data_IF_224346386483
#
_entry.id   IF_224346386483
#
_cell.length_a   1.000
_cell.length_b   1.000
_cell.length_c   1.000
_cell.angle_alpha   90.00
_cell.angle_beta   90.00
_cell.angle_gamma   90.00
#
_symmetry.space_group_name_H-M   'P 1'
#
loop_
_entity.id
_entity.type
_entity.pdbx_description
1 polymer ?
#
# COMPACT_ATOMS: atom_id res chain seq x y z
N UNK A 1 -2.87 -7.50 4.57
CA UNK A 1 -4.16 -6.85 3.89
C UNK A 1 -5.22 -8.15 3.17
N UNK A 2 -4.11 -9.14 2.59
CA UNK A 2 -5.62 -9.83 1.52
C UNK A 2 -6.46 -10.56 2.75
N UNK A 3 -6.17 -11.55 3.63
CA UNK A 3 -7.27 -12.23 4.52
C UNK A 3 -8.52 -11.21 5.10
N UNK A 4 -7.98 -9.58 5.07
CA UNK A 4 -8.86 -9.03 5.71
C UNK A 4 -9.70 -8.35 4.51
N UNK A 5 -9.15 -8.01 3.31
CA UNK A 5 -10.07 -7.71 2.38
C UNK A 5 -11.49 -8.97 1.89
N UNK A 6 -11.99 -9.05 2.77
CA UNK A 6 -13.44 -9.99 2.47
C UNK A 6 -14.31 -9.99 3.23
N UNK A 7 -15.59 -9.56 2.60
CA UNK A 7 -16.77 -9.46 3.42
C UNK A 7 -16.94 -10.30 4.22
N UNK A 8 -16.35 -11.63 4.46
CA UNK A 8 -16.70 -12.34 5.37
C UNK A 8 -15.99 -12.53 7.06
N UNK A 9 -16.42 -12.84 7.59
CA UNK A 9 -15.33 -12.52 8.90
C UNK A 9 -14.45 -13.68 8.61
N UNK A 10 -13.02 -13.36 8.79
CA UNK A 10 -11.73 -13.78 8.59
C UNK A 10 -12.21 -15.13 10.28
N UNK A 11 -12.43 -16.50 9.95
CA UNK A 11 -13.14 -17.08 11.13
C UNK A 11 -11.51 -17.82 11.48
N UNK A 12 -10.92 -17.18 12.40
CA UNK A 12 -9.19 -17.44 12.48
C UNK A 12 -9.53 -18.73 14.03
N UNK A 13 -10.84 -19.13 13.91
CA UNK A 13 -10.20 -20.79 14.96
C UNK A 13 -9.84 -21.72 14.34
N UNK A 14 -9.51 -21.85 13.33
CA UNK A 14 -9.03 -22.65 12.68
C UNK A 14 -7.35 -22.70 12.14
N UNK A 15 -7.11 -21.68 12.20
CA UNK A 15 -5.59 -21.36 11.72
C UNK A 15 -4.79 -21.59 12.99
N UNK A 16 -5.22 -21.43 14.26
CA UNK A 16 -4.61 -21.75 15.25
C UNK A 16 -4.23 -23.81 15.77
N UNK A 17 -5.44 -24.19 14.72
CA UNK A 17 -5.12 -25.63 15.15
C UNK A 17 -4.72 -26.42 13.71
N UNK A 18 -4.05 -25.73 12.58
CA UNK A 18 -4.08 -26.29 11.90
C UNK A 18 -3.38 -25.40 10.45
N UNK A 19 -1.73 -25.13 10.57
CA UNK A 19 -1.07 -24.81 10.15
C UNK A 19 -0.86 -24.77 8.74
N UNK A 20 -1.48 -26.00 8.06
CA UNK A 20 -1.62 -26.77 6.80
C UNK A 20 -3.48 -25.76 6.18
N UNK A 21 -4.02 -25.54 6.70
CA UNK A 21 -5.44 -24.98 6.57
C UNK A 21 -5.42 -23.50 5.38
N UNK A 22 -3.73 -23.30 5.06
CA UNK A 22 -3.75 -22.27 3.92
C UNK A 22 -4.51 -22.65 2.55
N UNK A 23 -5.32 -23.66 2.92
CA UNK A 23 -7.04 -23.09 2.07
C UNK A 23 -8.04 -22.41 2.23
N UNK A 24 -7.43 -21.15 2.40
CA UNK A 24 -8.27 -20.00 2.75
C UNK A 24 -8.32 -20.05 1.16
N UNK A 25 -9.15 -20.73 0.48
CA UNK A 25 -10.18 -20.24 -0.68
C UNK A 25 -10.21 -19.42 -0.70
N UNK A 26 -9.45 -18.48 -0.99
CA UNK A 26 -9.84 -16.84 -1.50
C UNK A 26 -10.62 -16.68 -2.86
N UNK A 27 -11.93 -16.99 -2.54
CA UNK A 27 -12.95 -16.60 -3.37
C UNK A 27 -12.86 -15.35 -3.78
N UNK A 28 -12.37 -14.73 -4.80
CA UNK A 28 -12.41 -13.29 -4.78
C UNK A 28 -13.46 -12.44 -5.11
N UNK A 29 -14.77 -13.74 -5.12
CA UNK A 29 -15.65 -12.37 -5.30
C UNK A 29 -16.14 -11.20 -4.40
N UNK A 30 -15.56 -11.39 -2.73
CA UNK A 30 -16.87 -10.42 -2.35
C UNK A 30 -15.61 -9.25 -1.43
N UNK A 31 -14.69 -9.16 -2.11
CA UNK A 31 -13.89 -8.11 -1.73
C UNK A 31 -14.45 -7.23 -1.22
N UNK A 32 -13.57 -6.02 -0.31
CA UNK A 32 -14.38 -5.01 0.35
C UNK A 32 -13.98 -4.13 0.13
N UNK A 33 -12.55 -3.36 -0.55
CA UNK A 33 -12.04 -2.76 -1.18
C UNK A 33 -10.77 -3.32 -2.41
N UNK A 34 -10.93 -2.69 -3.86
CA UNK A 34 -9.50 -2.65 -4.43
C UNK A 34 -8.57 -1.70 -3.66
N UNK A 35 -7.55 -2.58 -3.81
CA UNK A 35 -6.13 -1.68 -3.23
C UNK A 35 -5.45 -1.17 -4.68
N UNK A 36 -5.08 0.28 -4.66
CA UNK A 36 -4.66 0.48 -6.01
C UNK A 36 -3.21 1.01 -5.74
N UNK A 37 -2.69 1.29 -4.81
CA UNK A 37 -1.11 1.57 -4.53
C UNK A 37 -0.88 0.89 -2.88
N UNK A 38 0.17 0.87 -2.93
CA UNK A 38 0.68 0.77 -1.28
C UNK A 38 1.84 1.15 -1.07
N UNK A 39 2.51 0.96 -0.03
CA UNK A 39 3.36 1.01 0.68
C UNK A 39 3.95 0.66 2.51
N UNK A 40 4.43 -0.23 2.70
CA UNK A 40 4.43 -0.11 4.23
C UNK A 40 5.63 -0.02 4.99
N UNK A 41 6.09 1.33 5.62
CA UNK A 41 7.13 1.43 6.18
C UNK A 41 7.11 0.99 7.55
N UNK A 42 8.57 1.25 8.24
CA UNK A 42 8.77 0.77 9.63
C UNK A 42 7.59 0.91 10.79
N UNK A 43 6.60 2.31 10.50
CA UNK A 43 6.31 2.73 11.56
C UNK A 43 5.29 3.17 11.17
N UNK A 44 4.29 3.13 9.86
CA UNK A 44 3.02 3.77 9.55
C UNK A 44 3.05 2.94 7.85
N UNK A 45 1.99 2.90 7.30
CA UNK A 45 1.66 2.77 5.88
C UNK A 45 0.86 3.77 5.41
N UNK A 46 0.89 3.79 4.06
CA UNK A 46 -0.33 4.10 2.90
C UNK A 46 -0.55 3.62 1.99
N UNK A 47 -1.90 3.71 1.64
CA UNK A 47 -2.72 2.65 1.14
C UNK A 47 -3.80 3.75 0.59
N UNK A 48 -3.54 3.61 -1.18
CA UNK A 48 -4.65 3.88 -2.06
C UNK A 48 -6.03 2.88 -2.57
N UNK A 49 -7.05 2.89 -2.03
CA UNK A 49 -8.44 2.12 -2.15
C UNK A 49 -8.81 2.83 -2.69
N UNK A 50 -9.93 1.71 -3.36
CA UNK A 50 -11.52 2.29 -4.05
C UNK A 50 -12.22 1.22 -3.21
N UNK A 51 -13.33 1.88 -2.72
CA UNK A 51 -14.53 1.05 -2.01
C UNK A 51 -15.31 0.38 -3.22
N UNK A 52 -15.58 -0.97 -2.99
CA UNK A 52 -16.63 -1.41 -3.89
C UNK A 52 -17.54 -2.47 -3.24
N UNK A 53 -17.62 -2.01 -2.18
CA UNK A 53 -18.67 -2.63 -1.08
C UNK A 53 -19.16 -1.29 0.19
N UNK A 54 -20.30 -1.35 0.53
CA UNK A 54 -20.70 -0.39 1.27
C UNK A 54 -19.87 -0.52 2.69
N UNK A 55 -19.67 0.84 2.95
CA UNK A 55 -18.28 1.18 3.96
C UNK A 55 -17.33 0.00 3.83
N UNK A 56 -16.75 -0.41 2.74
CA UNK A 56 -15.99 -1.40 2.38
C UNK A 56 -14.27 -0.77 2.94
N UNK A 57 -14.72 0.25 2.79
CA UNK A 57 -12.50 1.51 3.46
C UNK A 57 -12.96 1.01 4.92
N UNK A 58 -13.99 1.56 5.29
CA UNK A 58 -14.36 1.30 7.31
C UNK A 58 -14.11 -0.23 7.77
N UNK A 59 -14.70 -1.36 7.16
CA UNK A 59 -14.41 -2.40 7.41
C UNK A 59 -13.61 -2.83 7.06
N UNK A 60 -12.62 -2.81 5.93
CA UNK A 60 -11.46 -3.63 5.26
C UNK A 60 -10.17 -2.90 6.62
N UNK A 61 -10.36 -1.45 7.37
CA UNK A 61 -9.75 -1.08 7.76
C UNK A 61 -9.87 -1.38 9.36
N UNK A 62 -10.77 -1.47 10.03
CA UNK A 62 -11.38 -2.15 10.83
C UNK A 62 -10.62 -3.83 11.15
N UNK A 63 -11.17 -4.57 9.96
CA UNK A 63 -10.56 -6.05 9.98
C UNK A 63 -8.90 -5.88 10.28
N UNK A 64 -8.31 -5.24 9.22
CA UNK A 64 -7.07 -4.76 9.11
C UNK A 64 -6.56 -4.33 10.84
N UNK A 65 -6.77 -3.75 11.46
CA UNK A 65 -6.13 -2.68 12.53
C UNK A 65 -6.19 -3.77 13.42
N UNK A 66 -7.54 -4.47 13.63
CA UNK A 66 -7.81 -5.36 14.99
C UNK A 66 -7.39 -6.61 15.13
N UNK A 67 -7.66 -7.30 13.91
CA UNK A 67 -7.09 -8.73 13.10
C UNK A 67 -5.60 -8.48 13.40
N UNK A 68 -4.83 -7.84 12.51
CA UNK A 68 -3.38 -7.50 13.02
C UNK A 68 -2.69 -7.15 14.18
N UNK A 69 -3.40 -6.03 14.77
CA UNK A 69 -3.05 -6.14 16.52
C UNK A 69 -3.57 -7.98 17.23
N UNK A 70 -4.46 -8.08 17.32
CA UNK A 70 -4.32 -9.44 17.77
C UNK A 70 -3.79 -10.47 17.45
N UNK A 71 -3.37 -10.26 16.21
CA UNK A 71 -2.12 -11.48 15.52
C UNK A 71 -0.87 -11.16 16.56
N UNK A 72 -0.34 -9.97 16.47
CA UNK A 72 1.05 -10.08 16.88
C UNK A 72 1.07 -9.65 18.05
N UNK A 73 -0.01 -9.20 19.21
CA UNK A 73 -0.40 -9.22 20.34
C UNK A 73 -0.09 -10.55 20.80
N UNK A 74 -1.26 -11.85 20.22
CA UNK A 74 -0.50 -13.36 20.36
C UNK A 74 0.77 -14.21 20.32
N UNK A 75 0.94 -13.35 19.18
CA UNK A 75 2.58 -14.22 18.39
C UNK A 75 3.39 -13.63 19.13
N UNK A 76 3.62 -12.50 19.90
CA UNK A 76 4.77 -11.75 20.66
C UNK A 76 4.40 -11.75 22.18
N UNK A 77 3.18 -12.57 22.27
CA UNK A 77 3.27 -12.44 23.69
C UNK A 77 2.78 -10.94 24.38
N UNK A 78 2.19 -9.42 23.90
CA UNK A 78 2.09 -8.58 24.25
C UNK A 78 0.62 -8.41 24.51
N UNK A 79 0.42 -7.58 25.39
CA UNK A 79 -1.07 -6.59 25.76
C UNK A 79 -0.92 -5.53 24.82
N UNK A 80 -2.21 -4.83 25.08
CA UNK A 80 -2.29 -3.49 24.40
C UNK A 80 -2.22 -3.18 23.32
N UNK A 81 -2.67 -1.93 22.73
CA UNK A 81 -2.79 -1.04 21.57
C UNK A 81 -1.59 -1.43 20.37
N UNK A 82 -1.41 -2.23 19.31
CA UNK A 82 -0.60 -1.88 18.57
C UNK A 82 0.10 -0.76 17.76
N UNK A 83 -1.76 0.34 17.06
CA UNK A 83 -1.42 1.48 16.37
C UNK A 83 -1.66 2.43 17.41
N UNK A 84 -1.02 3.76 16.85
CA UNK A 84 -0.64 4.97 17.77
C UNK A 84 -2.17 5.43 17.49
N UNK A 85 -3.07 5.12 16.69
CA UNK A 85 -4.39 6.00 16.38
C UNK A 85 -5.76 5.24 15.61
N UNK A 86 -6.02 6.27 15.34
CA UNK A 86 -7.23 5.96 14.01
C UNK A 86 -6.57 6.15 12.79
N UNK A 87 -6.89 5.40 11.60
CA UNK A 87 -6.35 5.58 10.57
C UNK A 87 -6.55 7.37 10.08
N UNK A 88 -5.89 7.93 9.27
CA UNK A 88 -6.44 9.07 8.49
C UNK A 88 -7.24 8.48 7.16
N UNK A 89 -7.93 9.57 7.01
CA UNK A 89 -8.40 9.62 5.39
C UNK A 89 -8.71 10.68 4.31
N UNK A 90 -8.26 10.87 3.03
CA UNK A 90 -8.59 11.88 2.21
C UNK A 90 -9.88 11.15 1.07
N UNK A 91 -10.74 11.81 1.08
CA UNK A 91 -11.20 11.81 -0.24
C UNK A 91 -10.37 11.91 -1.70
N UNK A 92 -10.09 11.09 -2.90
CA UNK A 92 -9.51 11.37 -3.93
C UNK A 92 -10.84 12.31 -4.59
N UNK A 93 -11.30 13.33 -5.31
CA UNK A 93 -11.57 14.11 -5.86
C UNK A 93 -11.39 14.32 -7.01
N UNK A 94 -10.14 14.58 -7.11
CA UNK A 94 -9.12 15.47 -8.87
C UNK A 94 -8.55 14.12 -9.07
N UNK A 95 -8.67 14.37 -10.72
CA UNK A 95 -8.30 13.41 -11.47
C UNK A 95 -6.41 13.23 -11.08
N UNK A 96 -6.20 14.54 -10.86
CA UNK A 96 -4.66 14.67 -10.42
C UNK A 96 -4.01 13.95 -9.58
N UNK A 97 -4.74 13.75 -8.31
CA UNK A 97 -4.61 12.68 -7.21
C UNK A 97 -4.10 11.11 -7.93
N UNK A 98 -5.39 11.24 -9.04
CA UNK A 98 -5.00 9.43 -9.40
C UNK A 98 -4.08 9.16 -10.22
N UNK A 99 -3.42 10.15 -10.47
CA UNK A 99 -2.25 10.17 -11.66
C UNK A 99 -1.01 10.38 -11.02
N UNK A 100 -0.63 11.55 -9.69
CA UNK A 100 -0.03 11.84 -9.08
C UNK A 100 0.50 11.16 -7.76
N UNK A 101 -0.70 10.43 -7.13
CA UNK A 101 -0.38 9.78 -5.70
C UNK A 101 0.47 8.78 -5.39
N UNK A 102 -0.03 7.57 -6.82
CA UNK A 102 0.89 6.56 -6.72
C UNK A 102 2.66 6.56 -6.35
N UNK A 103 2.62 7.70 -7.22
CA UNK A 103 4.57 8.04 -7.27
C UNK A 103 4.88 8.44 -5.65
N UNK A 104 4.45 9.36 -4.95
CA UNK A 104 3.87 9.67 -3.80
C UNK A 104 4.47 8.55 -2.78
N UNK A 105 3.45 7.64 -3.27
CA UNK A 105 3.09 6.48 -2.28
C UNK A 105 4.79 5.87 -2.54
N UNK A 106 4.98 5.68 -3.63
CA UNK A 106 5.86 4.48 -4.09
C UNK A 106 7.49 4.87 -3.89
N UNK A 107 7.47 6.41 -3.69
CA UNK A 107 8.81 6.86 -3.07
C UNK A 107 9.11 7.45 -1.03
N UNK A 108 7.52 7.18 -0.58
CA UNK A 108 7.98 7.09 0.73
C UNK A 108 9.01 6.63 1.08
N UNK A 109 9.31 5.60 0.94
CA UNK A 109 10.50 4.62 1.67
C UNK A 109 11.70 5.17 1.82
N UNK A 110 11.81 6.08 0.67
CA UNK A 110 12.91 7.25 0.69
C UNK A 110 13.05 8.17 1.75
N UNK A 111 12.12 7.97 2.57
CA UNK A 111 12.66 8.82 3.89
C UNK A 111 13.68 7.94 4.46
N UNK A 112 13.50 6.67 4.29
CA UNK A 112 14.67 5.52 5.36
C UNK A 112 16.64 6.20 5.01
N UNK A 113 16.33 6.39 3.38
CA UNK A 113 18.03 6.43 3.06
C UNK A 113 17.67 7.88 3.03
N UNK A 114 17.23 9.00 2.42
CA UNK A 114 17.60 10.68 1.56
C UNK A 114 16.41 11.01 1.69
N UNK A 115 15.57 11.09 2.92
CA UNK A 115 14.74 12.35 3.28
C UNK A 115 14.51 13.82 2.37
N UNK A 116 15.36 13.96 2.12
CA UNK A 116 15.76 14.70 1.27
C UNK A 116 14.67 15.02 -0.25
N UNK A 117 14.50 14.15 -0.15
CA UNK A 117 13.54 13.77 -1.93
C UNK A 117 12.32 14.82 -1.59
N UNK A 118 11.68 14.90 -0.44
CA UNK A 118 10.54 15.75 -0.91
C UNK A 118 10.91 17.33 -1.14
N UNK A 119 12.35 17.72 -0.83
CA UNK A 119 12.08 18.96 -1.39
C UNK A 119 13.15 18.74 -2.61
N UNK A 120 13.16 17.88 -3.42
CA UNK A 120 13.80 17.67 -4.37
C UNK A 120 15.23 17.74 -4.45
N UNK A 121 16.20 17.14 -3.43
CA UNK A 121 17.29 17.70 -2.92
C UNK A 121 17.95 16.36 -3.22
N UNK A 122 17.66 15.14 -4.27
CA UNK A 122 18.36 13.48 -4.02
C UNK A 122 19.60 13.91 -4.76
N UNK A 123 20.82 13.56 -3.56
CA UNK A 123 22.40 13.72 -4.31
C UNK A 123 22.49 12.71 -5.09
N UNK A 124 22.26 11.03 -5.15
CA UNK A 124 22.18 10.11 -5.50
C UNK A 124 21.31 9.24 -6.00
N UNK A 125 20.69 9.84 -7.29
CA UNK A 125 19.32 9.23 -7.58
C UNK A 125 19.61 7.92 -7.95
N UNK A 126 21.07 7.45 -8.63
CA UNK A 126 21.17 5.78 -8.70
C UNK A 126 21.21 5.00 -7.01
N UNK A 127 21.67 5.70 -6.25
CA UNK A 127 21.73 5.03 -4.86
C UNK A 127 19.95 4.86 -4.30
N UNK A 128 19.02 6.14 -4.58
CA UNK A 128 17.26 5.76 -4.64
C UNK A 128 16.62 4.83 -5.24
N UNK A 129 17.00 4.87 -6.80
CA UNK A 129 16.23 4.04 -7.43
C UNK A 129 16.67 2.34 -7.20
N UNK A 130 18.27 2.54 -6.67
CA UNK A 130 18.42 1.13 -6.38
C UNK A 130 17.62 0.21 -5.25
N UNK A 131 17.30 1.33 -4.23
CA UNK A 131 16.94 1.40 -3.03
C UNK A 131 15.80 0.77 -3.07
N UNK A 132 14.57 1.53 -4.16
CA UNK A 132 13.21 1.22 -4.46
C UNK A 132 13.25 0.15 -4.94
N UNK A 133 14.15 -0.45 -5.77
CA UNK A 133 14.08 -1.47 -6.37
C UNK A 133 13.90 -2.63 -5.64
N UNK A 134 14.65 -2.65 -4.97
CA UNK A 134 14.82 -3.36 -3.42
C UNK A 134 14.14 -3.68 -2.47
N UNK A 135 12.95 -2.68 -1.77
CA UNK A 135 12.13 -2.26 -1.24
C UNK A 135 11.13 -2.93 -1.05
N UNK A 136 10.63 -4.15 -0.56
CA UNK A 136 10.10 -5.74 -0.99
C UNK A 136 8.43 -4.74 -0.91
N UNK A 137 8.11 -4.19 0.55
CA UNK A 137 7.30 -4.00 1.60
C UNK A 137 6.23 -2.74 0.31
N UNK A 138 6.35 -2.43 -0.96
CA UNK A 138 5.80 -1.70 -1.54
C UNK A 138 4.95 -2.14 -3.37
N UNK A 139 3.91 -1.92 -3.45
CA UNK A 139 3.37 -1.65 -4.37
C UNK A 139 4.54 -1.24 -5.75
N UNK A 140 5.21 -0.72 -5.85
CA UNK A 140 6.07 -0.26 -6.23
C UNK A 140 6.59 -1.47 -7.92
N UNK A 141 7.34 -1.96 -7.03
CA UNK A 141 7.65 -2.99 -7.69
C UNK A 141 6.84 -3.73 -8.97
N UNK A 142 5.14 -4.14 -8.39
CA UNK A 142 4.59 -4.39 -9.68
C UNK A 142 4.23 -3.70 -10.60
N UNK A 143 4.18 -2.18 -10.25
CA UNK A 143 4.17 -1.12 -11.26
C UNK A 143 5.63 -1.03 -12.27
N UNK A 144 6.73 -1.43 -11.67
CA UNK A 144 7.98 -1.89 -12.42
C UNK A 144 7.63 -3.29 -13.12
N UNK A 145 7.13 -3.71 -13.16
CA UNK A 145 6.67 -5.23 -14.33
C UNK A 145 7.23 -6.35 -13.45
N UNK A 146 7.35 -6.31 -12.08
CA UNK A 146 7.80 -7.56 -11.23
C UNK A 146 6.58 -8.21 -10.56
N UNK A 147 5.96 -9.21 -10.83
CA UNK A 147 4.62 -9.71 -10.25
C UNK A 147 4.78 -9.97 -8.84
N UNK A 148 5.21 -9.04 -7.98
CA UNK A 148 5.09 -10.04 -6.55
C UNK A 148 4.15 -9.57 -5.74
N UNK A 149 2.94 -8.77 -5.79
CA UNK A 149 1.71 -8.83 -5.48
C UNK A 149 0.34 -8.59 -5.96
N UNK A 150 0.68 -9.49 -7.50
CA UNK A 150 -0.24 -9.21 -8.12
C UNK A 150 -1.97 -10.10 -7.58
N UNK A 151 -1.41 -10.21 -6.65
CA UNK A 151 -2.94 -10.95 -6.21
C UNK A 151 -3.91 -10.06 -4.93
N UNK A 152 -2.95 -9.51 -4.56
CA UNK A 152 -3.27 -7.99 -3.49
C UNK A 152 -3.63 -6.44 -4.47
N UNK A 153 -2.97 -6.41 -5.39
CA UNK A 153 -3.07 -5.03 -6.32
C UNK A 153 -4.13 -5.35 -7.25
N UNK A 154 -5.00 -4.60 -7.83
CA UNK A 154 -5.78 -4.04 -8.55
C UNK A 154 -5.11 -4.19 -10.24
N UNK A 155 -5.07 -4.75 -10.63
CA UNK A 155 -4.48 -4.98 -11.97
C UNK A 155 -4.66 -4.18 -13.05
N UNK A 156 -5.82 -3.97 -13.15
CA UNK A 156 -6.98 -3.07 -14.31
C UNK A 156 -6.40 -1.57 -14.37
N UNK A 157 -6.47 -0.84 -13.10
CA UNK A 157 -6.21 0.13 -12.27
C UNK A 157 -4.38 0.42 -12.77
N UNK A 158 -4.05 -0.22 -12.77
CA UNK A 158 -2.37 -0.49 -13.12
C UNK A 158 -2.55 -0.46 -14.33
N UNK A 159 -3.38 -0.78 -15.66
CA UNK A 159 -3.18 -0.60 -16.67
C UNK A 159 -3.75 0.69 -17.39
N UNK A 160 -5.08 1.29 -16.64
CA UNK A 160 -5.70 2.36 -16.76
C UNK A 160 -5.00 3.47 -16.80
N UNK A 161 -3.65 3.41 -15.57
CA UNK A 161 -3.15 4.89 -15.07
C UNK A 161 -1.68 4.60 -16.14
N UNK A 162 -1.26 3.35 -15.66
CA UNK A 162 0.04 3.08 -16.22
C UNK A 162 0.76 2.25 -17.56
N UNK A 163 -0.14 2.34 -18.60
CA UNK A 163 -0.19 1.19 -19.72
C UNK A 163 1.33 1.05 -20.27
N UNK A 164 2.07 1.48 -19.58
CA UNK A 164 3.71 1.07 -19.89
C UNK A 164 4.34 1.11 -18.85
N UNK A 165 4.92 0.07 -18.30
CA UNK A 165 5.78 -0.40 -17.14
C UNK A 165 7.16 0.45 -17.53
N UNK A 166 7.52 0.61 -18.86
CA UNK A 166 8.60 1.01 -19.15
C UNK A 166 8.65 3.20 -19.20
N UNK A 167 7.33 3.28 -19.41
CA UNK A 167 7.28 4.76 -18.78
C UNK A 167 6.80 5.16 -17.53
N UNK A 168 6.37 4.43 -16.98
CA UNK A 168 6.07 4.27 -15.60
C UNK A 168 7.79 4.40 -14.60
N UNK A 169 8.67 3.42 -15.07
CA UNK A 169 10.33 3.43 -14.60
C UNK A 169 10.94 4.67 -14.76
N UNK A 170 10.61 5.15 -16.39
CA UNK A 170 11.15 6.42 -16.74
C UNK A 170 10.43 7.59 -15.84
N UNK A 171 8.95 7.63 -15.53
CA UNK A 171 8.51 8.56 -14.75
C UNK A 171 8.78 8.68 -12.93
N UNK A 172 8.77 7.78 -12.63
CA UNK A 172 9.98 7.34 -11.02
C UNK A 172 11.28 7.84 -11.52
N UNK A 173 12.08 8.09 -12.48
CA UNK A 173 13.36 8.35 -12.34
C UNK A 173 13.38 9.73 -12.62
N UNK A 174 12.32 10.40 -13.39
CA UNK A 174 11.72 12.45 -13.85
C UNK A 174 11.24 12.46 -11.84
N UNK A 175 10.65 11.63 -11.44
CA UNK A 175 10.21 11.94 -10.06
C UNK A 175 11.28 12.04 -9.26
N UNK A 176 12.15 11.48 -9.41
CA UNK A 176 13.49 11.41 -8.33
C UNK A 176 14.27 12.67 -8.67
N UNK A 177 14.47 13.14 -9.97
CA UNK A 177 15.42 14.45 -10.34
C UNK A 177 14.32 15.92 -10.28
N UNK A 178 12.97 15.94 -10.28
CA UNK A 178 12.55 17.28 -10.77
C UNK A 178 11.01 17.21 -10.12
N UNK A 179 10.79 16.16 -9.84
CA UNK A 179 8.96 15.73 -9.01
C UNK A 179 8.80 16.85 -7.92
N UNK A 180 7.83 17.82 -8.08
CA UNK A 180 7.19 18.18 -6.70
C UNK A 180 5.98 17.48 -6.40
N UNK A 181 6.17 17.63 -4.96
CA UNK A 181 4.45 17.42 -4.28
C UNK A 181 3.28 18.05 -4.30
N UNK A 182 3.47 19.23 -5.42
CA UNK A 182 2.36 20.41 -4.99
C UNK A 182 0.85 19.23 -5.13
N UNK A 183 1.19 18.84 -6.69
CA UNK A 183 0.26 18.04 -7.25
C UNK A 183 -0.65 17.60 -6.19
N UNK A 184 -0.36 16.48 -5.09
CA UNK A 184 -1.14 16.29 -4.25
C UNK A 184 -0.73 16.26 -2.95
N UNK A 185 -0.39 17.76 -2.48
CA UNK A 185 -0.22 17.96 -1.47
C UNK A 185 -1.42 18.36 -0.14
N UNK A 186 -2.48 18.21 -0.86
CA UNK A 186 -3.42 18.46 -0.36
C UNK A 186 -3.73 17.01 0.34
N UNK A 187 -3.85 16.11 -0.25
CA UNK A 187 -4.02 14.86 0.16
C UNK A 187 -3.25 13.65 0.56
N UNK A 188 -2.47 14.30 1.19
CA UNK A 188 -1.34 13.77 2.09
C UNK A 188 -1.36 14.00 3.55
N UNK A 189 -1.44 12.89 3.77
CA UNK A 189 -1.80 12.16 5.62
C UNK A 189 -0.57 11.88 6.30
N UNK A 190 0.51 13.15 6.43
CA UNK A 190 1.24 12.25 7.56
C UNK A 190 1.20 13.05 8.76
#
# INVERSE_FOLDING_TARGET
MLVFNNKNAVTNANYFFDPKSIEVGLRYKDRLVKILAFVLMPNHYHLMLEQIAEDGITEFMRKLGTGYTNYFNIKYKRVGPLFQGKYKAVLLQDHRHLLYLPYYIHLNPLDLIAPEWREQKIKNIKQADNFLKSYRWSSHLNYAGQATFTNLIDQDFLKEIFTNQAHYKKDILDWLKEGDLDDVSDVILE
#
